data_IF_471698540897
#
_entry.id   IF_471698540897
#
_cell.length_a   1.000
_cell.length_b   1.000
_cell.length_c   1.000
_cell.angle_alpha   90.00
_cell.angle_beta   90.00
_cell.angle_gamma   90.00
#
_symmetry.space_group_name_H-M   'P 1'
#
loop_
_entity.id
_entity.type
_entity.pdbx_description
1 polymer ?
#
# COMPACT_ATOMS: atom_id res chain seq x y z
N UNK A 1 6.05 -48.67 -11.02
CA UNK A 1 5.02 -47.66 -11.20
C UNK A 1 3.63 -48.22 -11.44
N UNK A 2 2.72 -47.78 -11.00
CA UNK A 2 1.38 -47.88 -10.56
C UNK A 2 0.62 -46.67 -11.51
N UNK A 3 -0.10 -47.51 -12.32
CA UNK A 3 -1.24 -46.79 -13.26
C UNK A 3 -1.74 -45.58 -12.66
N UNK A 4 -1.79 -45.66 -11.07
CA UNK A 4 -2.36 -44.11 -10.36
C UNK A 4 -1.53 -43.04 -10.01
N UNK A 5 -0.18 -43.89 -10.04
CA UNK A 5 1.03 -42.58 -10.17
C UNK A 5 1.08 -42.15 -11.32
N UNK A 6 0.83 -42.10 -12.65
CA UNK A 6 0.73 -41.66 -13.61
C UNK A 6 -0.71 -40.86 -13.71
N UNK A 7 -1.25 -40.80 -13.35
CA UNK A 7 -2.60 -40.19 -13.19
C UNK A 7 -2.91 -38.79 -12.48
N UNK A 8 -1.90 -38.90 -11.00
CA UNK A 8 -1.40 -38.28 -10.51
C UNK A 8 -0.82 -36.88 -11.02
N UNK A 9 0.32 -37.37 -11.91
CA UNK A 9 1.01 -36.67 -12.85
C UNK A 9 0.41 -36.28 -14.20
N UNK A 10 -0.56 -36.34 -14.32
CA UNK A 10 -1.06 -35.41 -15.35
C UNK A 10 -2.73 -35.09 -14.80
N UNK A 11 -2.35 -34.04 -13.93
CA UNK A 11 -3.67 -33.44 -13.75
C UNK A 11 -3.71 -32.29 -15.29
N UNK A 12 -4.95 -32.38 -15.93
CA UNK A 12 -4.97 -31.28 -17.14
C UNK A 12 -5.39 -30.03 -16.31
N UNK A 13 -4.06 -28.90 -16.19
CA UNK A 13 -4.01 -27.48 -16.00
C UNK A 13 -5.29 -27.02 -17.43
N UNK A 14 -7.04 -26.65 -17.36
CA UNK A 14 -7.49 -26.60 -18.09
C UNK A 14 -7.81 -25.33 -17.77
N UNK A 15 -7.44 -24.70 -17.19
CA UNK A 15 -6.93 -22.78 -17.03
C UNK A 15 -5.75 -22.76 -18.10
N UNK A 16 -5.55 -21.78 -18.92
CA UNK A 16 -4.70 -22.02 -19.74
C UNK A 16 -3.44 -21.30 -18.46
N UNK A 17 -1.84 -21.72 -19.27
CA UNK A 17 -1.13 -21.53 -17.79
C UNK A 17 -1.04 -19.87 -18.25
N UNK A 18 -1.53 -18.99 -19.33
CA UNK A 18 -2.27 -17.68 -19.43
C UNK A 18 -2.95 -16.89 -18.55
N UNK A 19 -4.14 -17.29 -18.51
CA UNK A 19 -4.82 -17.42 -17.27
C UNK A 19 -4.25 -17.65 -15.73
N UNK A 20 -3.84 -18.74 -15.47
CA UNK A 20 -2.89 -18.73 -14.26
C UNK A 20 -2.12 -17.49 -13.76
N UNK A 21 -1.47 -17.30 -15.06
CA UNK A 21 -0.39 -16.20 -14.97
C UNK A 21 -1.35 -14.89 -14.98
N UNK A 22 -2.26 -14.42 -15.35
CA UNK A 22 -2.89 -13.53 -15.30
C UNK A 22 -3.32 -13.38 -13.71
N UNK A 23 -3.56 -14.55 -13.52
CA UNK A 23 -4.90 -13.86 -11.53
C UNK A 23 -3.89 -14.43 -10.90
N UNK A 24 -2.61 -15.39 -11.06
CA UNK A 24 -1.92 -15.44 -9.82
C UNK A 24 -0.02 -15.62 -10.12
N UNK A 25 0.27 -14.05 -10.68
CA UNK A 25 1.30 -14.12 -11.23
C UNK A 25 2.31 -14.17 -10.34
N UNK A 26 3.62 -15.03 -10.32
CA UNK A 26 4.96 -15.64 -9.92
C UNK A 26 5.88 -14.27 -9.38
N UNK A 27 5.91 -13.45 -10.17
CA UNK A 27 6.56 -12.64 -10.29
C UNK A 27 5.81 -11.09 -10.49
N UNK A 28 4.76 -10.28 -9.86
CA UNK A 28 4.35 -9.37 -9.65
C UNK A 28 5.30 -8.36 -9.81
N UNK A 29 4.87 -7.36 -10.91
CA UNK A 29 5.73 -5.73 -10.69
C UNK A 29 6.93 -6.12 -11.18
N UNK A 30 7.34 -6.78 -11.35
CA UNK A 30 9.14 -6.89 -11.54
C UNK A 30 9.75 -6.12 -12.48
N UNK A 31 9.37 -5.29 -13.74
CA UNK A 31 9.92 -4.55 -14.29
C UNK A 31 9.43 -2.68 -13.32
N UNK A 32 8.15 -2.59 -13.24
CA UNK A 32 7.59 -1.39 -12.46
C UNK A 32 8.76 -1.03 -11.08
N UNK A 33 8.84 -1.75 -10.28
CA UNK A 33 9.92 -2.06 -9.02
C UNK A 33 10.72 -1.16 -9.61
N UNK A 34 11.41 -1.31 -10.25
CA UNK A 34 12.93 -1.11 -10.78
C UNK A 34 13.00 0.44 -11.37
N UNK A 35 11.97 0.68 -11.99
CA UNK A 35 11.37 2.42 -12.66
C UNK A 35 10.73 3.00 -11.03
N UNK A 36 10.38 2.70 -10.12
CA UNK A 36 9.85 3.23 -9.13
C UNK A 36 10.99 3.87 -8.37
N UNK A 37 12.09 2.26 -8.23
CA UNK A 37 13.35 2.48 -7.35
C UNK A 37 14.35 4.06 -8.18
N UNK A 38 14.47 3.80 -9.55
CA UNK A 38 14.94 4.67 -9.97
C UNK A 38 14.58 5.96 -9.60
N UNK A 39 13.21 6.04 -10.14
CA UNK A 39 12.17 7.40 -9.82
C UNK A 39 12.60 8.28 -8.58
N UNK A 40 12.51 7.05 -7.32
CA UNK A 40 13.01 7.65 -6.34
C UNK A 40 14.22 7.95 -5.81
N UNK A 41 15.05 7.07 -6.54
CA UNK A 41 16.18 7.48 -6.67
C UNK A 41 16.98 9.04 -7.07
N UNK A 42 16.13 8.91 -8.55
CA UNK A 42 16.26 10.90 -9.12
C UNK A 42 15.63 11.98 -7.91
N UNK A 43 14.63 11.60 -7.43
CA UNK A 43 13.64 12.28 -6.58
C UNK A 43 14.63 12.61 -5.07
N UNK A 44 15.29 11.57 -4.29
CA UNK A 44 16.38 11.98 -3.42
C UNK A 44 17.97 12.40 -4.06
N UNK A 45 17.97 12.33 -5.01
CA UNK A 45 19.24 12.94 -5.47
C UNK A 45 18.96 14.51 -5.45
N UNK A 46 17.68 14.74 -6.34
CA UNK A 46 17.13 16.30 -6.46
C UNK A 46 17.14 17.22 -5.04
N UNK A 47 16.48 15.97 -4.07
CA UNK A 47 16.28 16.68 -3.23
C UNK A 47 18.07 17.13 -2.32
N UNK A 48 18.81 16.13 -2.17
CA UNK A 48 19.73 16.22 -1.58
C UNK A 48 20.87 17.14 -1.82
N UNK A 49 20.89 16.98 -3.40
CA UNK A 49 21.51 18.17 -4.01
C UNK A 49 21.15 19.46 -3.83
N UNK A 50 19.40 19.95 -3.82
CA UNK A 50 18.98 21.35 -3.97
C UNK A 50 19.19 21.65 -2.20
N UNK A 51 19.35 20.54 -0.61
CA UNK A 51 19.46 20.75 0.23
C UNK A 51 21.02 21.49 0.94
N UNK A 52 22.08 20.56 -0.20
CA UNK A 52 23.54 21.44 -0.46
C UNK A 52 23.27 22.68 -0.86
N UNK A 53 22.30 23.00 -1.83
CA UNK A 53 22.71 24.26 -2.43
C UNK A 53 21.48 25.22 -1.98
N UNK A 54 21.29 24.84 -0.58
CA UNK A 54 19.90 25.70 0.39
C UNK A 54 18.71 25.91 -0.10
N UNK A 55 18.18 25.29 -1.32
CA UNK A 55 16.87 24.93 -1.90
C UNK A 55 15.85 24.02 -1.34
N UNK A 56 16.28 23.19 -0.25
CA UNK A 56 15.52 22.44 0.00
C UNK A 56 15.79 22.92 1.18
N UNK A 57 13.95 21.67 1.98
CA UNK A 57 14.28 22.18 3.48
C UNK A 57 15.18 21.36 4.29
N UNK A 58 16.09 21.79 5.74
CA UNK A 58 17.08 21.17 6.65
C UNK A 58 18.13 21.52 6.18
N UNK A 59 18.65 22.13 5.63
CA UNK A 59 19.60 22.88 4.75
C UNK A 59 21.08 21.52 4.61
N UNK A 60 21.95 21.66 4.94
CA UNK A 60 23.17 20.81 4.59
C UNK A 60 23.06 19.89 5.55
N UNK A 61 22.67 19.52 6.33
CA UNK A 61 22.38 18.31 7.19
C UNK A 61 21.41 17.21 6.81
N UNK A 62 20.51 18.00 6.04
CA UNK A 62 19.41 16.83 5.17
C UNK A 62 20.12 16.40 4.07
N UNK A 63 21.09 16.52 3.57
CA UNK A 63 21.64 16.68 2.30
C UNK A 63 22.67 14.77 2.49
N UNK A 64 22.76 14.67 3.43
CA UNK A 64 23.90 13.45 3.59
C UNK A 64 22.51 12.51 3.67
N UNK A 65 21.75 11.83 4.45
CA UNK A 65 20.77 11.06 4.40
C UNK A 65 20.06 11.09 3.15
N UNK A 66 19.47 12.17 2.55
CA UNK A 66 18.76 12.41 1.20
C UNK A 66 19.58 11.21 0.24
N UNK A 67 20.70 11.83 -0.08
CA UNK A 67 21.68 11.12 -1.06
C UNK A 67 22.04 9.94 -0.75
N UNK A 68 22.23 9.27 0.98
CA UNK A 68 22.30 7.90 0.75
C UNK A 68 21.00 6.94 0.61
N UNK A 69 19.75 7.37 0.56
CA UNK A 69 18.76 7.17 0.19
C UNK A 69 18.68 7.44 -1.21
N UNK A 70 19.56 8.11 -1.88
CA UNK A 70 19.29 7.62 -3.07
C UNK A 70 19.75 6.87 -3.72
N UNK A 71 21.20 6.51 -2.89
CA UNK A 71 21.93 5.39 -3.35
C UNK A 71 21.91 4.00 -3.78
N UNK A 72 21.18 4.31 -2.20
CA UNK A 72 20.33 3.03 -2.17
C UNK A 72 19.27 2.51 -2.87
N UNK A 73 18.31 3.46 -3.49
CA UNK A 73 17.29 3.38 -4.26
C UNK A 73 18.12 2.92 -5.48
N UNK A 74 19.11 3.57 -6.06
CA UNK A 74 19.69 3.17 -7.14
C UNK A 74 20.16 2.19 -7.14
N UNK A 75 20.74 1.77 -6.49
CA UNK A 75 21.42 0.40 -6.29
C UNK A 75 20.74 -0.49 -6.69
N UNK A 76 19.53 -0.56 -5.76
CA UNK A 76 18.07 -1.08 -5.94
C UNK A 76 17.81 -1.17 -7.10
N UNK A 77 17.43 -0.08 -8.20
CA UNK A 77 17.17 0.15 -9.34
C UNK A 77 17.97 -0.80 -10.17
N UNK A 78 19.58 -0.37 -10.61
CA UNK A 78 20.98 -1.09 -11.54
C UNK A 78 20.89 -2.52 -11.26
N UNK A 79 21.11 -2.80 -9.78
CA UNK A 79 21.62 -4.28 -9.29
C UNK A 79 20.81 -5.48 -9.81
N UNK A 80 21.34 -6.28 -10.01
CA UNK A 80 20.71 -7.79 -10.18
C UNK A 80 20.41 -8.43 -8.71
N UNK A 81 19.47 -7.68 -8.14
CA UNK A 81 19.15 -8.25 -7.41
C UNK A 81 17.98 -9.33 -7.38
N UNK A 82 17.62 -10.30 -6.64
CA UNK A 82 16.46 -10.97 -5.98
C UNK A 82 15.27 -10.35 -5.82
N UNK A 83 14.14 -11.16 -6.12
CA UNK A 83 12.74 -10.75 -6.51
C UNK A 83 12.34 -10.36 -5.15
N UNK A 84 13.35 -10.80 -4.08
CA UNK A 84 12.69 -11.06 -2.11
C UNK A 84 13.81 -9.65 -2.02
N UNK A 85 15.15 -9.72 -2.38
CA UNK A 85 15.31 -8.92 -1.86
C UNK A 85 15.13 -7.31 -2.37
N UNK A 86 14.79 -7.15 -3.58
CA UNK A 86 14.64 -6.05 -4.13
C UNK A 86 13.27 -5.50 -3.08
N UNK A 87 12.29 -6.34 -3.23
CA UNK A 87 10.80 -5.86 -1.86
C UNK A 87 11.54 -5.73 -0.90
N UNK A 88 12.13 -6.49 -0.36
CA UNK A 88 12.80 -6.38 1.26
C UNK A 88 13.60 -4.50 1.06
N UNK A 89 14.44 -4.58 0.62
CA UNK A 89 15.05 -3.10 -0.33
C UNK A 89 14.08 -1.86 -0.02
N UNK A 90 12.62 -2.01 -1.04
CA UNK A 90 11.65 -1.14 -1.09
C UNK A 90 11.08 -0.86 0.10
N UNK A 91 10.74 -1.99 1.10
CA UNK A 91 10.06 -1.77 2.07
C UNK A 91 10.96 -1.34 3.23
N UNK A 92 12.33 -1.48 2.98
CA UNK A 92 13.27 -0.79 4.03
C UNK A 92 13.26 0.58 3.93
N UNK A 93 13.55 0.98 2.56
CA UNK A 93 13.30 2.38 1.93
C UNK A 93 12.45 3.36 2.35
N UNK A 94 11.18 2.88 2.51
CA UNK A 94 10.03 3.62 2.84
C UNK A 94 10.33 3.53 4.30
N UNK A 95 10.79 2.67 4.81
CA UNK A 95 10.53 2.64 6.29
C UNK A 95 11.89 3.88 6.99
N UNK A 96 12.96 3.84 6.52
CA UNK A 96 14.03 4.90 6.92
C UNK A 96 13.75 5.95 6.03
N UNK A 97 13.51 6.58 4.87
CA UNK A 97 12.46 7.66 4.84
C UNK A 97 11.61 8.56 5.52
N UNK A 98 10.36 7.06 6.29
CA UNK A 98 9.86 8.02 6.89
C UNK A 98 10.83 8.23 8.83
N UNK A 99 11.54 7.50 8.69
CA UNK A 99 12.45 7.46 10.41
C UNK A 99 13.16 8.85 9.64
N UNK A 100 13.80 9.05 8.74
CA UNK A 100 14.62 10.59 8.24
C UNK A 100 13.16 11.73 8.24
N UNK A 101 12.39 11.39 7.68
CA UNK A 101 10.75 12.30 7.74
C UNK A 101 10.71 12.82 8.83
N UNK A 102 10.52 11.79 10.42
CA UNK A 102 9.83 12.07 11.74
C UNK A 102 10.92 13.12 12.58
N UNK A 103 12.21 12.81 11.68
CA UNK A 103 13.36 13.46 12.34
C UNK A 103 13.60 14.68 12.35
N UNK A 104 13.11 14.92 10.66
CA UNK A 104 13.51 16.77 10.05
C UNK A 104 12.19 17.70 11.40
N UNK A 105 13.04 19.30 10.68
CA UNK A 105 12.36 20.30 11.29
C UNK A 105 10.61 20.44 10.70
N UNK A 106 10.40 19.64 9.23
CA UNK A 106 9.03 20.56 8.65
C UNK A 106 8.26 19.48 9.55
N UNK A 107 8.60 18.79 10.39
CA UNK A 107 7.19 17.74 11.10
C UNK A 107 6.97 17.91 12.49
N UNK A 108 6.02 18.42 12.46
CA UNK A 108 5.40 18.69 14.14
C UNK A 108 5.65 17.94 14.74
N UNK A 109 6.12 18.57 16.02
CA UNK A 109 6.56 17.91 17.36
C UNK A 109 5.53 16.77 17.87
N UNK A 110 4.03 16.98 17.37
CA UNK A 110 2.60 16.34 17.72
C UNK A 110 2.12 14.79 17.34
N UNK A 111 2.80 15.19 16.14
CA UNK A 111 2.58 13.97 14.90
C UNK A 111 3.87 12.76 14.95
N UNK A 112 5.17 13.30 15.69
CA UNK A 112 6.16 12.55 15.60
C UNK A 112 5.73 10.98 16.46
N UNK A 113 4.97 10.65 16.97
CA UNK A 113 4.16 9.02 17.78
C UNK A 113 3.52 8.41 16.76
N UNK A 114 2.17 9.14 16.04
CA UNK A 114 1.46 8.97 15.26
C UNK A 114 2.24 8.45 13.61
N UNK A 115 2.94 9.21 13.91
CA UNK A 115 4.05 9.25 12.07
C UNK A 115 4.22 7.64 11.91
N UNK A 116 4.62 7.02 12.49
CA UNK A 116 5.15 5.78 12.50
C UNK A 116 3.80 4.74 12.24
N UNK A 117 2.31 4.74 12.86
CA UNK A 117 1.29 4.29 12.75
C UNK A 117 0.49 4.38 11.20
N UNK A 118 0.80 5.81 11.31
CA UNK A 118 0.47 6.40 9.74
C UNK A 118 1.38 6.24 8.69
N UNK A 119 2.96 5.70 8.55
CA UNK A 119 3.46 4.84 7.41
C UNK A 119 2.86 3.17 7.54
N UNK A 120 3.04 2.91 8.65
CA UNK A 120 1.96 1.32 8.95
C UNK A 120 1.25 1.42 8.03
N UNK A 121 -0.06 2.29 8.28
CA UNK A 121 -1.12 2.31 7.30
C UNK A 121 -0.90 2.34 6.27
N UNK A 122 -0.16 3.19 5.57
CA UNK A 122 0.25 3.47 4.53
C UNK A 122 1.23 2.76 3.57
N UNK A 123 1.88 1.87 4.50
CA UNK A 123 2.41 0.68 3.68
C UNK A 123 1.79 -0.84 3.52
N UNK A 124 1.03 -1.05 5.02
CA UNK A 124 0.21 -2.47 4.78
C UNK A 124 -1.02 -2.25 4.28
N UNK A 125 -1.53 -1.52 4.20
CA UNK A 125 -3.42 -1.50 3.78
C UNK A 125 -3.07 -1.33 2.30
N UNK A 126 -2.66 -0.38 1.49
CA UNK A 126 -2.17 -0.60 -0.01
C UNK A 126 -1.50 -1.76 -0.40
N UNK A 127 -0.48 -2.31 -0.06
CA UNK A 127 0.24 -3.23 -0.44
C UNK A 127 -0.68 -4.64 0.17
N UNK A 128 -1.73 -4.66 1.14
CA UNK A 128 -2.89 -5.90 1.31
C UNK A 128 -3.78 -5.87 -0.19
N UNK A 129 -3.85 -4.50 -0.58
CA UNK A 129 -4.96 -4.12 -0.79
C UNK A 129 -4.85 -4.25 -2.67
N UNK A 130 -3.57 -4.30 -2.71
CA UNK A 130 -3.28 -5.19 -4.24
C UNK A 130 -3.03 -6.44 -4.15
N UNK A 131 -2.64 -7.28 -2.89
CA UNK A 131 -2.29 -8.20 -2.52
C UNK A 131 -4.50 -9.06 -3.21
N UNK A 132 -4.80 -8.52 -2.70
CA UNK A 132 -6.04 -9.29 -2.68
C UNK A 132 -6.82 -8.97 -4.00
N UNK A 133 -6.43 -7.60 -4.74
CA UNK A 133 -6.82 -7.46 -5.81
C UNK A 133 -6.28 -8.27 -6.81
N UNK A 134 -5.22 -9.03 -6.98
CA UNK A 134 -4.81 -10.18 -7.86
C UNK A 134 -5.07 -10.97 -7.11
N UNK A 135 -4.59 -11.75 -5.87
CA UNK A 135 -5.19 -12.85 -5.66
C UNK A 135 -6.48 -12.80 -4.90
N UNK A 136 -7.24 -12.64 -5.70
CA UNK A 136 -9.19 -12.60 -5.20
C UNK A 136 -9.67 -13.72 -4.92
N UNK A 137 -9.23 -15.02 -5.31
CA UNK A 137 -9.67 -16.64 -5.46
C UNK A 137 -9.35 -16.95 -4.25
N UNK A 138 -7.91 -16.90 -3.82
CA UNK A 138 -7.35 -17.13 -2.51
C UNK A 138 -8.05 -16.48 -1.08
N UNK A 139 -8.60 -17.49 -0.56
CA UNK A 139 -9.43 -17.44 0.58
C UNK A 139 -8.66 -16.94 1.98
N UNK A 140 -7.21 -17.20 2.28
CA UNK A 140 -6.43 -16.31 2.97
C UNK A 140 -5.84 -14.67 2.98
N UNK A 141 -6.19 -14.29 1.52
CA UNK A 141 -5.92 -12.95 1.12
C UNK A 141 -7.08 -12.14 1.98
N UNK A 142 -8.35 -12.34 2.65
CA UNK A 142 -8.53 -11.61 3.26
C UNK A 142 -8.24 -11.68 4.43
N UNK A 143 -8.21 -12.59 5.20
CA UNK A 143 -7.15 -12.39 6.26
C UNK A 143 -6.11 -11.72 6.18
N UNK A 144 -4.98 -11.35 5.43
CA UNK A 144 -3.85 -10.74 5.14
C UNK A 144 -4.85 -9.06 5.26
N UNK A 145 -5.08 -8.73 4.63
CA UNK A 145 -6.06 -7.54 4.53
C UNK A 145 -6.65 -7.27 5.76
N UNK A 146 -7.62 -8.33 6.71
CA UNK A 146 -7.97 -8.02 7.99
C UNK A 146 -6.54 -7.74 8.97
N UNK A 147 -5.57 -8.35 8.86
CA UNK A 147 -4.40 -8.08 9.27
C UNK A 147 -3.84 -6.49 9.14
N UNK A 148 -4.14 -6.00 7.99
CA UNK A 148 -3.49 -4.50 7.83
C UNK A 148 -4.53 -3.64 7.67
N UNK A 149 -5.66 -3.80 8.01
CA UNK A 149 -6.77 -3.00 8.75
C UNK A 149 -6.11 -3.06 9.77
N UNK A 150 -6.23 -3.85 11.35
CA UNK A 150 -6.06 -4.40 12.51
C UNK A 150 -4.86 -3.37 12.87
N UNK A 151 -3.94 -3.14 12.36
CA UNK A 151 -2.80 -2.33 11.81
C UNK A 151 -2.70 -0.92 11.91
N UNK A 152 -4.01 -0.51 10.66
CA UNK A 152 -3.78 0.52 10.33
C UNK A 152 -4.95 1.28 11.73
N UNK A 153 -6.06 0.34 12.73
CA UNK A 153 -6.46 0.61 13.80
C UNK A 153 -6.14 1.94 14.70
N UNK A 154 -4.90 2.23 15.42
CA UNK A 154 -4.59 2.98 16.24
C UNK A 154 -4.74 4.33 15.31
N UNK A 155 -3.75 4.29 14.18
CA UNK A 155 -4.04 5.54 13.52
C UNK A 155 -5.45 6.26 13.23
N UNK A 156 -6.28 5.18 12.82
CA UNK A 156 -7.60 5.35 12.50
C UNK A 156 -8.41 6.36 13.79
N UNK A 157 -8.02 5.72 14.62
CA UNK A 157 -8.63 6.37 15.75
C UNK A 157 -8.22 7.54 16.00
N UNK A 158 -6.89 7.72 16.18
CA UNK A 158 -6.61 9.04 16.33
C UNK A 158 -6.90 9.82 15.24
N UNK A 159 -6.79 9.65 14.17
CA UNK A 159 -7.49 10.29 13.13
C UNK A 159 -9.16 10.90 13.11
N UNK A 160 -10.13 9.48 13.80
CA UNK A 160 -11.45 10.28 14.01
C UNK A 160 -11.49 11.41 15.07
N UNK A 161 -10.16 10.89 15.97
CA UNK A 161 -10.44 11.90 17.32
C UNK A 161 -9.77 13.54 16.90
N UNK A 162 -8.90 13.22 15.87
CA UNK A 162 -8.55 14.82 15.23
C UNK A 162 -10.32 15.72 14.55
N UNK A 163 -10.31 14.43 13.40
CA UNK A 163 -12.22 14.78 13.04
C UNK A 163 -12.97 15.59 14.30
N UNK A 164 -13.04 14.68 15.19
CA UNK A 164 -13.99 14.85 16.07
C UNK A 164 -13.58 16.89 16.95
N UNK A 165 -12.68 17.19 17.02
CA UNK A 165 -13.04 18.58 17.44
C UNK A 165 -11.25 19.06 18.21
N UNK A 166 -10.21 18.17 17.68
CA UNK A 166 -9.18 18.05 18.34
C UNK A 166 -8.14 18.66 17.67
N UNK A 167 -8.21 19.39 16.62
CA UNK A 167 -7.84 20.27 15.59
C UNK A 167 -8.20 21.14 14.60
N UNK A 168 -7.27 22.05 14.16
CA UNK A 168 -7.75 22.92 13.24
C UNK A 168 -8.18 22.73 12.15
N UNK A 169 -9.13 23.12 11.26
CA UNK A 169 -9.94 22.72 10.11
C UNK A 169 -9.55 22.16 9.09
N UNK A 170 -8.31 22.90 8.65
CA UNK A 170 -7.39 22.07 8.16
C UNK A 170 -6.74 20.57 8.09
N UNK A 171 -6.18 20.78 9.09
CA UNK A 171 -6.01 19.54 10.10
C UNK A 171 -7.27 18.19 9.97
N UNK A 172 -8.58 18.76 10.37
CA UNK A 172 -9.38 18.34 10.68
C UNK A 172 -10.16 17.33 9.21
N UNK A 173 -9.56 18.49 7.96
CA UNK A 173 -9.90 17.83 6.65
C UNK A 173 -8.79 16.66 5.91
N UNK A 174 -7.88 16.98 6.50
CA UNK A 174 -6.59 15.88 6.33
C UNK A 174 -7.09 14.64 6.55
N UNK A 175 -7.47 14.70 7.96
CA UNK A 175 -7.69 13.64 8.99
C UNK A 175 -8.88 12.62 8.20
N UNK A 176 -10.04 13.77 8.15
CA UNK A 176 -11.29 13.12 7.44
C UNK A 176 -11.08 12.09 6.15
N UNK A 177 -10.32 13.14 4.61
CA UNK A 177 -9.85 12.31 3.93
C UNK A 177 -9.10 11.18 4.19
N UNK A 178 -8.29 10.85 5.35
CA UNK A 178 -7.61 9.59 5.39
C UNK A 178 -8.76 8.50 5.96
N UNK A 179 -9.28 9.04 6.82
CA UNK A 179 -10.45 8.17 7.39
C UNK A 179 -11.27 7.23 6.42
N UNK A 180 -11.74 8.56 5.53
CA UNK A 180 -12.80 7.59 4.34
C UNK A 180 -12.10 7.05 3.26
N UNK A 181 -10.75 7.22 3.22
CA UNK A 181 -10.03 6.38 1.94
C UNK A 181 -9.63 5.01 2.36
N UNK A 182 -9.27 5.25 4.08
CA UNK A 182 -8.92 3.53 4.37
C UNK A 182 -10.11 2.85 4.75
N UNK A 183 -11.16 3.99 5.41
CA UNK A 183 -13.02 3.12 5.17
C UNK A 183 -13.64 2.59 3.70
N UNK A 184 -12.98 3.04 2.40
CA UNK A 184 -13.10 2.76 1.36
C UNK A 184 -12.15 1.67 0.76
N UNK A 185 -11.11 1.43 1.59
CA UNK A 185 -10.09 0.05 1.71
C UNK A 185 -10.90 -1.06 1.88
N UNK A 186 -12.70 -1.16 2.62
CA UNK A 186 -13.23 -2.10 2.80
C UNK A 186 -13.81 -3.05 2.01
N UNK A 187 -14.02 -1.65 0.93
CA UNK A 187 -14.42 -2.38 -0.51
C UNK A 187 -13.61 -3.97 -0.55
N UNK A 188 -12.54 -4.13 -0.24
CA UNK A 188 -11.41 -5.31 -0.57
C UNK A 188 -11.86 -6.18 -0.14
N UNK A 189 -12.91 -6.50 0.72
CA UNK A 189 -13.82 -7.49 1.49
C UNK A 189 -14.74 -8.35 0.59
N UNK A 190 -15.17 -7.61 -0.26
CA UNK A 190 -16.28 -7.78 -1.39
C UNK A 190 -16.20 -8.92 -1.99
N UNK A 191 -16.65 -9.78 -2.43
CA UNK A 191 -16.95 -11.16 -3.38
C UNK A 191 -15.53 -10.67 -4.60
N UNK A 192 -14.90 -11.86 -4.84
CA UNK A 192 -13.56 -11.93 -6.14
C UNK A 192 -14.48 -11.04 -7.29
N UNK A 193 -15.70 -11.28 -7.28
CA UNK A 193 -16.14 -10.69 -8.61
C UNK A 193 -16.18 -8.72 -8.46
N UNK A 194 -16.41 -8.42 -7.53
CA UNK A 194 -16.25 -6.64 -7.12
C UNK A 194 -14.87 -6.24 -6.98
N UNK A 195 -14.03 -7.10 -6.27
CA UNK A 195 -12.91 -7.04 -6.34
C UNK A 195 -11.55 -6.11 -7.54
N UNK A 196 -12.14 -5.76 -8.25
CA UNK A 196 -11.44 -5.07 -9.59
C UNK A 196 -10.46 -3.62 -8.91
N UNK A 197 -11.63 -2.70 -7.88
CA UNK A 197 -11.23 -1.37 -7.90
C UNK A 197 -9.84 -1.34 -7.14
N UNK A 198 -9.15 -2.51 -6.19
CA UNK A 198 -8.13 -2.71 -5.31
C UNK A 198 -7.20 -2.21 -5.59
N UNK A 199 -6.53 -1.39 -6.78
CA UNK A 199 -5.12 -1.10 -7.03
C UNK A 199 -5.93 0.31 -6.46
N UNK A 200 -6.66 0.89 -7.19
CA UNK A 200 -7.28 2.33 -7.19
C UNK A 200 -7.46 2.62 -5.81
N UNK A 201 -8.58 1.80 -4.86
CA UNK A 201 -8.28 2.33 -3.67
C UNK A 201 -7.23 2.19 -2.70
N UNK A 202 -5.94 1.62 -3.14
CA UNK A 202 -4.53 1.31 -2.87
C UNK A 202 -3.76 2.69 -3.20
N UNK A 203 -4.07 3.43 -4.14
CA UNK A 203 -3.57 4.45 -4.47
C UNK A 203 -4.06 6.05 -4.07
N UNK A 204 -5.47 5.23 -3.88
CA UNK A 204 -6.49 6.82 -3.03
C UNK A 204 -6.22 6.66 -1.53
N UNK A 205 -5.64 5.79 -1.04
CA UNK A 205 -4.88 5.51 0.52
C UNK A 205 -3.57 6.21 0.84
N UNK A 206 -3.19 6.08 -0.09
CA UNK A 206 -1.52 6.73 -0.33
C UNK A 206 -1.45 8.00 -0.56
N UNK A 207 -2.54 8.49 -1.38
CA UNK A 207 -2.91 10.04 -1.78
C UNK A 207 -3.20 10.89 -0.65
N UNK A 208 -4.27 9.90 -0.16
CA UNK A 208 -5.27 10.81 1.25
C UNK A 208 -4.60 10.93 2.20
N UNK A 209 -3.45 10.02 2.45
CA UNK A 209 -2.35 9.84 3.56
C UNK A 209 -1.65 11.15 3.46
N UNK A 210 -1.09 11.12 2.15
CA UNK A 210 -0.32 12.63 1.76
C UNK A 210 -0.50 13.50 1.77
N UNK A 211 -2.10 13.74 1.88
CA UNK A 211 -2.71 14.71 2.18
C UNK A 211 -2.90 15.31 3.19
N UNK A 212 -3.21 14.34 3.93
CA UNK A 212 -3.42 14.62 5.97
C UNK A 212 -2.11 14.77 6.11
N UNK A 213 -0.78 14.31 5.63
CA UNK A 213 0.57 14.98 5.79
C UNK A 213 0.69 16.50 5.79
N UNK A 214 0.42 16.61 4.07
CA UNK A 214 0.47 17.87 3.86
C UNK A 214 -0.49 19.00 4.90
N UNK A 215 -1.52 18.60 4.15
CA UNK A 215 -2.91 19.74 5.66
C UNK A 215 -2.10 19.87 6.86
N UNK A 216 -1.56 18.77 7.68
CA UNK A 216 -1.07 18.75 8.79
C UNK A 216 0.42 20.10 9.01
N UNK A 217 0.69 19.53 8.02
CA UNK A 217 2.04 20.59 8.27
C UNK A 217 1.57 21.63 7.96
N UNK A 218 0.67 22.05 6.59
CA UNK A 218 -0.19 23.75 6.54
C UNK A 218 -0.27 24.49 7.67
N UNK A 219 -0.89 23.48 8.48
CA UNK A 219 -1.97 23.75 9.73
C UNK A 219 -0.84 24.18 10.75
N UNK A 220 0.33 23.92 10.67
CA UNK A 220 1.27 24.55 11.60
C UNK A 220 1.55 25.81 11.75
N UNK A 221 2.14 26.72 12.55
CA UNK A 221 2.35 27.75 12.60
C UNK A 221 3.32 28.36 12.02
N UNK A 222 4.46 27.76 11.96
CA UNK A 222 5.42 27.39 11.25
C UNK A 222 5.27 27.57 9.81
N UNK A 223 4.39 26.97 9.25
CA UNK A 223 4.09 27.12 7.34
C UNK A 223 3.61 28.05 6.65
N UNK A 224 3.01 29.16 7.45
CA UNK A 224 1.94 30.31 7.30
C UNK A 224 3.23 31.26 7.19
N UNK A 225 4.33 31.69 6.97
CA UNK A 225 5.30 32.57 6.47
C UNK A 225 5.46 32.96 5.11
N UNK A 226 5.85 31.93 4.62
CA UNK A 226 6.09 31.99 2.80
C UNK A 226 5.87 30.91 2.15
N UNK A 227 5.91 31.08 1.02
CA UNK A 227 5.77 30.41 -0.31
C UNK A 227 6.97 29.32 -0.56
N UNK A 228 7.81 29.21 0.16
CA UNK A 228 9.18 28.37 0.29
C UNK A 228 9.01 27.24 1.24
N UNK A 229 7.90 28.13 2.48
CA UNK A 229 7.05 26.60 3.46
C UNK A 229 6.16 26.10 2.57
N UNK A 230 5.16 26.00 1.72
CA UNK A 230 4.79 25.74 1.15
C UNK A 230 4.99 25.02 0.13
N UNK A 231 6.07 25.15 -1.02
CA UNK A 231 6.82 24.28 -1.38
C UNK A 231 7.69 23.01 -0.63
N UNK A 232 8.03 23.23 0.58
CA UNK A 232 8.48 22.55 1.64
C UNK A 232 7.61 20.97 1.88
N UNK A 233 5.88 21.53 2.38
CA UNK A 233 5.59 20.86 2.70
C UNK A 233 4.81 19.96 1.48
N UNK A 234 4.56 20.42 0.33
CA UNK A 234 4.60 19.72 -0.89
C UNK A 234 5.28 18.39 -1.18
N UNK A 235 6.61 18.89 -1.38
CA UNK A 235 7.72 18.31 -1.14
C UNK A 235 7.72 17.30 -0.40
N UNK A 236 7.71 17.08 0.73
CA UNK A 236 7.44 16.30 2.09
C UNK A 236 6.15 15.24 1.57
N UNK A 237 5.23 15.98 1.41
CA UNK A 237 3.80 15.46 1.40
C UNK A 237 3.85 14.32 -0.12
N UNK A 238 4.66 14.85 -1.42
CA UNK A 238 5.15 14.18 -2.42
C UNK A 238 6.23 12.95 -2.46
N UNK A 239 6.91 13.23 -1.28
CA UNK A 239 8.43 11.93 -1.14
C UNK A 239 7.42 10.70 0.02
N UNK A 240 6.62 11.25 0.96
CA UNK A 240 5.74 10.25 1.81
C UNK A 240 5.21 9.69 0.68
N UNK A 241 4.60 10.14 -0.17
CA UNK A 241 3.50 9.38 -0.99
C UNK A 241 4.47 8.23 -2.05
N UNK A 242 5.68 8.41 -2.08
CA UNK A 242 6.32 7.86 -3.36
C UNK A 242 7.11 6.70 -2.57
N UNK A 243 7.26 6.96 -1.28
CA UNK A 243 8.04 6.12 -0.90
C UNK A 243 7.42 4.77 0.16
N UNK A 244 6.19 5.10 0.56
CA UNK A 244 4.83 4.67 0.98
C UNK A 244 4.53 3.55 -0.08
N UNK A 245 4.19 4.38 -1.50
CA UNK A 245 3.80 3.47 -2.50
C UNK A 245 5.12 2.39 -2.45
N UNK A 246 6.53 2.67 -2.77
CA UNK A 246 7.59 1.87 -3.49
C UNK A 246 7.26 0.67 -2.15
N UNK A 247 6.88 1.02 -0.88
CA UNK A 247 6.72 0.14 0.29
C UNK A 247 5.87 -0.63 0.43
N UNK A 248 4.58 -0.11 0.38
CA UNK A 248 3.63 -0.78 -0.22
C UNK A 248 4.12 -2.01 -1.04
N UNK A 249 4.20 -1.26 -2.58
CA UNK A 249 4.36 -2.39 -3.53
C UNK A 249 5.83 -3.42 -3.38
N UNK A 250 6.83 -3.19 -2.20
CA UNK A 250 7.50 -4.08 -1.98
C UNK A 250 7.04 -4.92 -0.81
N UNK A 251 5.68 -4.75 0.06
CA UNK A 251 5.09 -5.71 1.08
C UNK A 251 4.07 -6.68 -0.45
N UNK A 252 3.73 -6.04 -1.04
CA UNK A 252 2.90 -6.58 -2.46
C UNK A 252 4.04 -8.03 -2.64
N UNK A 253 4.87 -7.60 -3.44
CA UNK A 253 5.89 -8.79 -3.68
C UNK A 253 6.34 -9.63 -2.68
N UNK A 254 6.31 -9.34 -1.57
CA UNK A 254 6.84 -10.46 -0.56
C UNK A 254 5.67 -11.11 0.14
N UNK A 255 4.34 -10.55 0.21
CA UNK A 255 3.41 -11.58 -0.10
C UNK A 255 3.03 -12.34 -1.46
N UNK A 256 3.04 -11.85 -2.29
CA UNK A 256 2.99 -12.65 -3.37
C UNK A 256 4.23 -13.56 -3.51
N UNK A 257 5.37 -13.82 -3.51
CA UNK A 257 6.16 -14.57 -3.57
C UNK A 257 6.16 -15.72 -2.66
N UNK A 258 5.34 -15.28 -1.21
CA UNK A 258 5.04 -15.92 -0.01
C UNK A 258 3.85 -17.13 -0.61
N UNK A 259 3.14 -16.55 -1.28
CA UNK A 259 1.89 -16.92 -0.76
C UNK A 259 1.46 -17.64 -2.35
N UNK A 260 2.02 -17.10 -3.21
CA UNK A 260 1.68 -17.54 -5.08
C UNK A 260 1.81 -18.94 -5.33
N UNK A 261 2.45 -19.77 -4.51
CA UNK A 261 2.53 -21.54 -4.36
C UNK A 261 0.92 -22.07 -4.03
N UNK A 262 0.63 -21.70 -2.91
CA UNK A 262 -0.61 -21.96 -2.35
C UNK A 262 -1.71 -21.34 -3.49
N UNK A 263 -1.83 -20.11 -3.70
CA UNK A 263 -2.76 -19.51 -4.16
C UNK A 263 -3.00 -19.95 -5.38
N UNK A 264 -2.29 -20.84 -6.25
CA UNK A 264 -1.79 -21.23 -7.21
C UNK A 264 -2.44 -22.71 -7.23
N UNK A 265 -2.69 -23.41 -6.21
CA UNK A 265 -3.25 -24.86 -6.10
C UNK A 265 -4.73 -24.51 -5.99
N UNK A 266 -5.39 -23.88 -6.92
CA UNK A 266 -6.63 -23.98 -7.44
C UNK A 266 -6.90 -25.23 -7.47
N UNK A 267 -8.23 -25.84 -6.15
CA UNK A 267 -8.71 -27.05 -6.17
C UNK A 267 -10.27 -27.09 -7.24
N UNK A 268 -9.88 -27.10 -8.72
CA UNK A 268 -11.25 -27.16 -9.44
C UNK A 268 -11.99 -28.18 -9.25
N UNK A 269 -11.53 -29.24 -8.48
CA UNK A 269 -12.26 -30.67 -8.04
C UNK A 269 -12.99 -30.15 -6.35
N UNK A 270 -13.09 -29.01 -6.10
CA UNK A 270 -13.65 -28.66 -4.69
C UNK A 270 -15.05 -28.85 -5.02
N UNK A 271 -15.49 -30.03 -4.81
CA UNK A 271 -17.33 -30.26 -4.79
C UNK A 271 -17.69 -28.66 -4.86
N UNK A 272 -18.49 -28.29 -5.83
CA UNK A 272 -19.56 -26.69 -5.67
C UNK A 272 -19.99 -27.40 -4.73
N UNK A 273 -19.96 -26.37 -3.62
CA UNK A 273 -20.80 -26.59 -2.33
C UNK A 273 -22.15 -26.60 -2.55
N UNK A 274 -22.72 -27.84 -2.28
CA UNK A 274 -24.11 -27.70 -2.64
C UNK A 274 -24.89 -26.90 -2.25
N UNK A 275 -25.70 -25.66 -2.84
CA UNK A 275 -26.36 -24.63 -2.91
C UNK A 275 -27.20 -25.40 -2.38
N UNK A 276 -27.75 -25.57 -1.09
CA UNK A 276 -28.81 -25.90 -0.84
C UNK A 276 -30.23 -25.44 -0.95
N UNK A 277 -31.20 -26.38 -2.33
CA UNK A 277 -31.60 -25.46 -3.74
C UNK A 277 -32.74 -24.94 -2.06
N UNK A 278 -32.17 -22.91 -2.28
CA UNK A 278 -33.20 -22.11 -1.58
C UNK A 278 -34.95 -22.75 -1.71
N UNK A 279 -35.32 -23.22 -0.72
CA UNK A 279 -36.97 -23.76 -0.31
C UNK A 279 -37.56 -22.57 -0.86
N UNK A 280 -38.20 -22.61 -1.58
CA UNK A 280 -39.17 -21.65 -1.92
C UNK A 280 -39.98 -20.71 -1.03
N UNK A 281 -39.37 -19.75 -0.26
CA UNK A 281 -40.51 -19.20 0.61
C UNK A 281 -41.62 -18.89 0.21
N UNK A 282 -42.24 -20.01 1.82
CA UNK A 282 -43.68 -20.58 1.49
C UNK A 282 -45.18 -19.31 1.41
N UNK A 283 -44.61 -18.26 0.54
CA UNK A 283 -45.34 -17.39 0.69
C UNK A 283 -45.94 -16.98 -0.70
N UNK A 284 -45.61 -17.86 -1.44
CA UNK A 284 -46.73 -17.86 -3.01
C UNK A 284 -48.28 -18.39 -3.09
N UNK A 285 -49.12 -17.59 -2.26
CA UNK A 285 -49.78 -18.30 -1.85
C UNK A 285 -51.04 -16.90 -1.87
N UNK A 286 -50.65 -15.92 -2.63
CA UNK A 286 -51.94 -15.04 -2.35
C UNK A 286 -51.51 -14.10 -3.44
N UNK A 287 -52.34 -13.89 -4.72
CA UNK A 287 -53.52 -14.28 -4.90
C UNK A 287 -53.58 -14.17 -6.32
N UNK A 288 -54.78 -15.06 -6.86
CA UNK A 288 -55.74 -15.02 -7.77
C UNK A 288 -57.27 -13.94 -7.32
N UNK A 289 -57.06 -13.32 -8.02
CA UNK A 289 -58.58 -12.66 -7.89
C UNK A 289 -58.69 -11.85 -9.43
#
# INVERSE_FOLDING_TARGET
MSRDSERLARKPLLASEALIEDLAPIEPAKAAARLWCAGLAAGFFALGGGALMGLAPGGPSAAAPEIALGCIALVAAAARLSYQQRAAVMILLGLLSAAVGFGGPAMPPVDRGWGLLRTVAAIALPGALLFRARYRAYAKARWILGAAFAAAVPFTVYSVARVAGMAAELEALGAALGVVAIGAGLLGFMGSETSGGGAATALGVILALATDVALSSLASPIAAGSLIDVAHVVVAAVGFAGTSAVASLGLYQILASRFAADARRINLHAKPKDVKPRQPSGSDWSTKD
#
